data_IF_357200197240
#
_entry.id   IF_357200197240
#
_cell.length_a   1.000
_cell.length_b   1.000
_cell.length_c   1.000
_cell.angle_alpha   90.00
_cell.angle_beta   90.00
_cell.angle_gamma   90.00
#
_symmetry.space_group_name_H-M   'P 1'
#
loop_
_entity.id
_entity.type
_entity.pdbx_description
1 polymer ?
#
# COMPACT_ATOMS: atom_id res chain seq x y z
N UNK A 1 -29.96 -16.54 3.79
CA UNK A 1 -30.47 -15.04 4.00
C UNK A 1 -29.23 -14.78 4.43
N UNK A 2 -28.22 -13.69 3.88
CA UNK A 2 -27.76 -13.09 4.67
C UNK A 2 -27.94 -11.62 4.25
N UNK A 3 -28.48 -10.61 5.18
CA UNK A 3 -28.90 -9.30 5.11
C UNK A 3 -27.78 -8.16 5.01
N UNK A 4 -28.65 -7.46 4.09
CA UNK A 4 -28.00 -6.62 3.49
C UNK A 4 -26.83 -5.82 4.56
N UNK A 5 -25.76 -5.53 3.90
CA UNK A 5 -24.04 -5.23 4.48
C UNK A 5 -23.99 -3.63 4.25
N UNK A 6 -24.62 -2.71 4.64
CA UNK A 6 -24.11 -1.08 3.87
C UNK A 6 -22.90 -1.29 4.01
N UNK A 7 -22.43 -1.26 2.83
CA UNK A 7 -20.47 -1.12 2.83
C UNK A 7 -20.65 0.39 2.80
N UNK A 8 -20.37 1.35 3.47
CA UNK A 8 -20.13 2.46 3.53
C UNK A 8 -18.68 2.52 2.54
N UNK A 9 -18.81 3.82 1.65
CA UNK A 9 -17.72 3.98 0.64
C UNK A 9 -16.48 3.62 1.47
N UNK A 10 -15.37 3.55 1.31
CA UNK A 10 -13.92 3.39 1.94
C UNK A 10 -13.45 4.42 1.85
N UNK A 11 -13.63 5.68 2.41
CA UNK A 11 -12.99 7.14 1.96
C UNK A 11 -11.56 7.43 2.53
N UNK A 12 -11.02 8.42 2.15
CA UNK A 12 -9.42 9.15 3.01
C UNK A 12 -8.69 8.17 3.22
N UNK A 13 -8.79 7.12 3.04
CA UNK A 13 -7.50 5.92 3.54
C UNK A 13 -6.51 5.40 1.72
N UNK A 14 -5.31 5.63 1.59
CA UNK A 14 -4.96 5.23 0.24
C UNK A 14 -3.40 4.90 0.78
N UNK A 15 -2.85 4.26 -0.31
CA UNK A 15 -0.77 3.73 -0.49
C UNK A 15 -0.62 4.81 -1.15
N UNK A 16 1.00 4.89 -0.74
CA UNK A 16 2.05 5.56 -1.39
C UNK A 16 3.32 4.86 -1.37
N UNK A 17 4.01 4.85 -2.80
CA UNK A 17 5.49 4.08 -2.84
C UNK A 17 6.06 5.29 -2.88
N UNK A 18 7.23 5.78 -2.27
CA UNK A 18 8.00 6.71 -2.12
C UNK A 18 8.96 6.50 -2.03
N UNK A 19 10.30 6.74 -3.20
CA UNK A 19 11.41 6.21 -2.99
C UNK A 19 12.84 7.26 -1.99
N UNK A 20 13.29 5.93 -1.38
CA UNK A 20 14.15 6.70 -0.07
C UNK A 20 15.23 5.68 -0.15
N UNK A 21 16.10 6.53 -0.07
CA UNK A 21 17.77 5.93 -0.04
C UNK A 21 18.02 5.25 1.01
N UNK A 22 17.23 5.65 2.15
CA UNK A 22 17.79 4.47 3.52
C UNK A 22 16.43 3.44 3.70
N UNK A 23 15.82 3.03 3.36
CA UNK A 23 15.40 2.21 2.78
C UNK A 23 16.31 1.00 2.77
N UNK A 24 15.92 -0.34 3.68
CA UNK A 24 16.72 -1.54 3.75
C UNK A 24 16.66 -1.81 2.44
N UNK A 25 17.21 -2.03 1.37
CA UNK A 25 17.64 -2.50 0.01
C UNK A 25 18.86 -2.75 0.24
N UNK A 26 19.02 -3.75 -1.12
CA UNK A 26 20.43 -4.09 -1.07
C UNK A 26 21.61 -2.42 -1.00
N UNK A 27 22.73 -2.66 -0.38
CA UNK A 27 23.83 -1.54 -0.32
C UNK A 27 23.74 -1.16 -1.59
N UNK A 28 23.82 0.15 -2.20
CA UNK A 28 23.74 0.85 -3.63
C UNK A 28 22.86 0.87 -4.20
N UNK A 29 21.53 -0.02 -4.10
CA UNK A 29 20.47 0.48 -4.87
C UNK A 29 19.57 1.55 -4.32
N UNK A 30 18.81 2.74 -5.24
CA UNK A 30 17.83 3.44 -4.81
C UNK A 30 16.74 2.36 -4.13
N UNK A 31 16.31 2.56 -2.57
CA UNK A 31 15.56 2.36 -1.95
C UNK A 31 14.06 2.72 -2.67
N UNK A 32 12.96 1.68 -2.10
CA UNK A 32 11.10 2.71 -2.27
C UNK A 32 10.63 1.83 -0.58
N UNK A 33 9.90 2.80 -0.35
CA UNK A 33 9.40 3.28 1.21
C UNK A 33 7.41 2.94 0.56
N UNK A 34 6.80 1.97 1.35
CA UNK A 34 5.70 1.81 1.28
C UNK A 34 4.85 2.44 2.28
N UNK A 35 4.02 3.64 2.45
CA UNK A 35 3.42 4.35 3.17
C UNK A 35 1.51 3.94 3.63
N UNK A 36 1.01 3.88 4.24
CA UNK A 36 -0.22 4.40 4.34
C UNK A 36 -0.59 5.19 5.15
N UNK A 37 -1.62 5.83 4.18
CA UNK A 37 -1.80 7.38 4.26
C UNK A 37 -3.45 7.37 4.85
N UNK A 38 -3.58 7.97 6.09
CA UNK A 38 -4.75 8.51 6.84
C UNK A 38 -5.15 9.62 6.50
N UNK A 39 -5.72 10.46 5.31
CA UNK A 39 -6.72 11.61 5.11
C UNK A 39 -7.62 12.26 5.91
N UNK A 40 -8.12 11.06 6.82
CA UNK A 40 -9.55 11.31 7.66
C UNK A 40 -9.15 12.45 8.62
N UNK A 41 -10.40 13.00 9.04
CA UNK A 41 -10.20 13.66 10.66
C UNK A 41 -10.29 13.13 11.56
N UNK A 42 -10.46 11.25 11.62
CA UNK A 42 -10.11 10.27 12.27
C UNK A 42 -9.45 9.50 12.67
N UNK A 43 -9.09 8.58 13.70
CA UNK A 43 -8.10 8.10 13.51
C UNK A 43 -8.79 6.25 13.10
N UNK A 44 -7.84 5.53 12.39
CA UNK A 44 -8.75 4.28 12.41
C UNK A 44 -7.48 3.46 13.20
N UNK A 45 -8.35 2.32 13.81
CA UNK A 45 -7.35 0.71 14.94
C UNK A 45 -7.49 -0.03 14.06
N UNK A 46 -6.80 -1.06 14.85
CA UNK A 46 -6.64 -2.00 14.48
C UNK A 46 -5.93 -2.42 13.35
N UNK A 47 -5.27 -1.87 12.48
CA UNK A 47 -5.00 -1.70 10.75
C UNK A 47 -4.22 -3.04 10.65
N UNK A 48 -4.99 -3.74 9.60
CA UNK A 48 -4.00 -4.81 8.73
C UNK A 48 -3.19 -4.73 7.92
N UNK A 49 -2.45 -5.15 7.38
CA UNK A 49 -1.80 -4.50 5.88
C UNK A 49 -1.36 -5.80 5.60
N UNK A 50 -2.07 -6.58 4.59
CA UNK A 50 -1.68 -7.81 3.95
C UNK A 50 -1.03 -7.23 2.76
N UNK A 51 0.36 -7.84 2.40
CA UNK A 51 0.93 -7.51 1.09
C UNK A 51 1.30 -8.65 -0.03
N UNK A 52 1.05 -8.80 -1.26
CA UNK A 52 1.91 -9.73 -1.95
C UNK A 52 2.15 -9.04 -3.28
N UNK A 53 2.52 -9.32 -4.07
CA UNK A 53 3.02 -9.75 -5.75
C UNK A 53 2.41 -10.57 -6.21
N UNK A 54 2.08 -10.53 -7.53
CA UNK A 54 1.51 -11.52 -8.40
C UNK A 54 1.40 -10.99 -9.84
N UNK A 55 2.05 -12.16 -10.79
CA UNK A 55 1.89 -11.81 -12.06
C UNK A 55 2.07 -13.24 -12.99
N UNK A 56 2.62 -13.18 -14.12
CA UNK A 56 3.13 -14.03 -15.13
C UNK A 56 4.69 -13.59 -15.51
N UNK A 57 5.56 -14.83 -15.75
CA UNK A 57 6.93 -14.76 -16.11
C UNK A 57 6.42 -14.46 -17.38
N UNK A 58 7.13 -13.00 -18.42
CA UNK A 58 7.24 -13.42 -19.35
C UNK A 58 7.84 -14.19 -20.73
N UNK A 59 8.72 -15.17 -19.84
CA UNK A 59 9.28 -15.86 -20.52
C UNK A 59 9.25 -17.39 -20.83
N UNK A 60 7.91 -17.74 -19.92
CA UNK A 60 7.82 -19.06 -20.28
C UNK A 60 6.06 -18.67 -19.73
N UNK A 61 5.24 -17.89 -19.65
CA UNK A 61 4.14 -17.50 -19.42
C UNK A 61 3.91 -18.12 -18.03
N UNK A 62 4.93 -18.95 -16.82
CA UNK A 62 4.42 -19.51 -15.69
C UNK A 62 3.52 -18.28 -14.80
N UNK A 63 2.70 -18.48 -13.75
CA UNK A 63 2.54 -17.83 -12.92
C UNK A 63 3.29 -17.48 -11.79
N UNK A 64 4.11 -16.36 -11.42
CA UNK A 64 4.68 -15.71 -10.12
C UNK A 64 3.84 -15.43 -9.15
N UNK A 65 4.17 -15.83 -8.12
CA UNK A 65 3.65 -15.01 -6.67
C UNK A 65 4.10 -14.97 -5.94
N UNK A 66 4.56 -13.87 -4.86
CA UNK A 66 5.58 -13.73 -3.62
C UNK A 66 4.73 -14.08 -2.16
N UNK A 67 5.44 -14.24 -1.44
CA UNK A 67 5.02 -14.59 -0.12
C UNK A 67 4.47 -13.54 0.52
N UNK A 68 3.30 -13.55 0.95
CA UNK A 68 2.27 -13.07 1.82
C UNK A 68 2.40 -11.90 3.14
N UNK A 69 3.14 -10.64 3.10
CA UNK A 69 3.39 -9.92 4.57
C UNK A 69 2.13 -9.62 5.12
N UNK A 70 2.38 -9.16 6.12
CA UNK A 70 1.34 -8.86 7.46
C UNK A 70 1.61 -8.07 8.41
N UNK A 71 1.45 -6.53 8.31
CA UNK A 71 2.04 -5.72 9.19
C UNK A 71 0.49 -5.04 9.89
N UNK A 72 0.92 -4.74 11.38
CA UNK A 72 -0.23 -4.65 12.04
C UNK A 72 0.37 -3.26 12.21
N UNK A 73 -0.85 -2.64 12.74
CA UNK A 73 -0.87 -0.98 13.08
C UNK A 73 -1.61 -0.68 14.12
N UNK A 74 -1.38 -0.63 15.24
CA UNK A 74 -2.78 -0.60 16.38
C UNK A 74 -3.48 0.78 16.06
N UNK A 75 -3.07 1.78 15.88
CA UNK A 75 -3.77 3.18 15.24
C UNK A 75 -3.26 3.75 14.49
N UNK A 76 -3.95 4.18 13.80
CA UNK A 76 -3.24 5.53 12.85
C UNK A 76 -4.13 6.68 12.76
N UNK A 77 -2.95 7.91 12.77
CA UNK A 77 -3.96 9.25 13.16
C UNK A 77 -4.35 9.58 12.36
N UNK A 78 -5.70 10.60 12.01
CA UNK A 78 -5.87 11.50 11.35
C UNK A 78 -4.63 12.12 10.91
N UNK A 79 -4.90 12.64 9.53
CA UNK A 79 -3.72 12.99 8.19
C UNK A 79 -2.50 12.65 9.05
N UNK A 80 -2.36 11.53 8.91
CA UNK A 80 -0.76 10.92 9.29
C UNK A 80 -0.72 10.05 7.69
N UNK A 81 0.71 9.82 7.63
CA UNK A 81 1.58 8.61 6.82
C UNK A 81 2.31 7.67 7.95
N UNK A 82 2.05 6.38 7.65
CA UNK A 82 3.14 5.57 8.58
C UNK A 82 3.78 4.43 7.35
N UNK A 83 5.19 4.37 8.09
CA UNK A 83 6.17 3.40 7.22
C UNK A 83 5.14 2.17 7.04
N UNK A 84 5.13 1.36 5.77
CA UNK A 84 4.38 -0.24 6.46
C UNK A 84 5.70 -0.97 6.46
N UNK A 85 6.13 -1.44 4.89
CA UNK A 85 7.84 -2.23 4.29
C UNK A 85 8.60 -1.39 3.05
N UNK A 86 9.45 -1.59 3.40
CA UNK A 86 10.43 -1.36 2.07
C UNK A 86 9.94 -2.37 1.14
N UNK A 87 10.32 -1.64 -0.28
CA UNK A 87 10.10 -2.47 -1.75
C UNK A 87 10.76 -2.26 -2.49
N UNK A 88 11.41 -3.71 -3.11
CA UNK A 88 12.59 -3.96 -3.99
C UNK A 88 12.00 -3.29 -5.63
N UNK A 89 12.53 -2.58 -6.06
CA UNK A 89 12.35 -2.25 -7.48
C UNK A 89 12.09 -3.15 -8.38
N UNK A 90 12.66 -4.50 -8.41
CA UNK A 90 12.40 -6.16 -8.72
C UNK A 90 11.64 -6.42 -8.70
N UNK A 91 10.29 -5.77 -8.13
CA UNK A 91 8.90 -6.46 -7.71
C UNK A 91 7.97 -5.77 -8.79
N UNK A 92 8.35 -4.42 -9.06
CA UNK A 92 7.81 -3.19 -9.54
C UNK A 92 7.00 -4.01 -11.28
N UNK A 93 7.60 -5.18 -11.66
CA UNK A 93 6.82 -5.73 -12.73
C UNK A 93 5.82 -6.41 -12.58
N UNK A 94 5.34 -6.95 -11.36
CA UNK A 94 4.35 -7.57 -10.74
C UNK A 94 3.43 -6.53 -10.18
N UNK A 95 2.06 -7.40 -10.14
CA UNK A 95 0.85 -6.53 -9.58
C UNK A 95 1.14 -6.46 -8.27
N UNK A 96 1.29 -5.49 -7.32
CA UNK A 96 1.85 -5.34 -6.54
C UNK A 96 0.48 -4.86 -5.76
N UNK A 97 -0.11 -5.63 -4.59
CA UNK A 97 -1.63 -5.52 -3.98
C UNK A 97 -0.83 -5.26 -2.77
N UNK A 98 -1.53 -4.21 -2.15
CA UNK A 98 -2.01 -4.04 -0.60
C UNK A 98 -3.34 -4.02 0.20
N UNK A 99 -3.59 -5.13 1.02
CA UNK A 99 -4.77 -5.50 1.12
C UNK A 99 -5.18 -4.80 2.54
N UNK A 100 -5.89 -3.55 2.97
CA UNK A 100 -5.72 -2.79 4.00
C UNK A 100 -6.96 -3.06 4.59
N UNK A 101 -7.19 -3.61 5.52
CA UNK A 101 -8.14 -4.10 6.95
C UNK A 101 -8.26 -2.76 8.15
N UNK A 102 -8.95 -2.21 8.37
CA UNK A 102 -8.89 -1.45 9.46
C UNK A 102 -10.61 -1.46 10.06
N UNK A 103 -10.29 -0.56 11.13
CA UNK A 103 -11.25 -0.29 12.34
C UNK A 103 -12.14 1.27 12.20
N UNK A 104 -12.75 1.45 12.03
CA UNK A 104 -13.26 2.91 12.40
C UNK A 104 -14.61 2.66 13.63
N UNK A 105 -14.52 2.84 15.09
CA UNK A 105 -15.24 2.58 16.13
C UNK A 105 -15.94 0.76 15.80
N UNK A 106 -16.71 0.28 15.28
CA UNK A 106 -17.23 -0.77 15.83
C UNK A 106 -17.01 -1.09 14.49
N UNK A 107 -17.43 -0.63 13.16
CA UNK A 107 -17.37 -1.30 11.95
C UNK A 107 -16.01 -1.59 11.04
N UNK A 108 -15.58 -2.61 10.30
CA UNK A 108 -14.62 -3.26 9.92
C UNK A 108 -14.80 -3.07 8.54
N UNK A 109 -13.30 -2.51 8.21
CA UNK A 109 -13.41 -1.41 6.48
C UNK A 109 -12.52 -2.19 5.49
N UNK A 110 -12.07 -2.62 4.58
CA UNK A 110 -11.46 -3.28 3.58
C UNK A 110 -11.17 -2.71 2.45
N UNK A 111 -10.19 -2.58 2.21
CA UNK A 111 -9.73 -1.76 0.56
C UNK A 111 -8.50 -2.08 0.33
N UNK A 112 -8.52 -3.12 -1.32
CA UNK A 112 -7.54 -3.24 -1.97
C UNK A 112 -6.61 -2.28 -2.82
N UNK A 113 -5.51 -2.28 -3.10
CA UNK A 113 -5.01 -0.82 -3.62
C UNK A 113 -3.82 -2.16 -4.47
N UNK A 114 -3.72 -1.89 -5.66
CA UNK A 114 -3.10 -2.79 -6.96
C UNK A 114 -2.38 -1.77 -7.94
N UNK A 115 -0.83 -1.75 -7.43
CA UNK A 115 0.38 -1.49 -8.47
C UNK A 115 0.25 -1.94 -9.73
N UNK A 116 -0.01 -1.88 -10.40
CA UNK A 116 -0.13 -3.07 -11.92
C UNK A 116 1.59 -2.30 -12.45
N UNK A 117 1.77 -3.53 -12.71
CA UNK A 117 3.24 -3.34 -13.53
C UNK A 117 3.23 -2.00 -13.91
N UNK A 118 4.51 -1.34 -14.70
CA UNK A 118 4.59 -0.09 -14.54
C UNK A 118 4.24 1.17 -14.51
N UNK A 119 3.39 1.20 -12.89
CA UNK A 119 2.54 2.29 -12.27
C UNK A 119 3.68 2.76 -11.51
N UNK A 120 4.75 1.94 -11.01
CA UNK A 120 6.05 2.79 -10.32
C UNK A 120 6.62 3.16 -10.38
N UNK A 121 6.63 4.61 -11.41
CA UNK A 121 7.68 4.98 -12.48
C UNK A 121 7.42 6.83 -11.81
N UNK A 122 9.13 6.83 -12.32
CA UNK A 122 9.95 8.51 -12.25
C UNK A 122 8.42 9.32 -12.75
N UNK A 123 7.79 9.02 -13.57
CA UNK A 123 6.77 9.92 -14.66
C UNK A 123 5.47 10.18 -13.89
N UNK A 124 5.15 9.07 -13.26
CA UNK A 124 3.91 8.70 -12.01
C UNK A 124 4.43 9.46 -11.10
N UNK A 125 5.18 10.05 -10.59
CA UNK A 125 5.51 10.43 -9.31
C UNK A 125 4.67 11.86 -8.74
N UNK A 126 3.86 12.15 -8.36
CA UNK A 126 3.19 13.38 -8.09
C UNK A 126 3.49 14.10 -6.44
N UNK A 127 3.48 15.58 -5.89
CA UNK A 127 3.57 15.39 -4.66
C UNK A 127 2.44 14.89 -3.72
N UNK A 128 3.12 14.36 -2.53
CA UNK A 128 2.58 13.82 -1.47
C UNK A 128 2.20 14.51 0.07
N UNK A 129 1.23 15.31 -0.15
CA UNK A 129 1.52 16.15 0.74
C UNK A 129 1.37 16.03 2.87
N UNK A 130 1.11 14.63 2.78
CA UNK A 130 1.03 14.11 3.83
C UNK A 130 2.35 13.59 4.10
N UNK A 131 3.49 13.17 3.12
CA UNK A 131 4.61 13.02 3.36
C UNK A 131 5.65 14.02 3.37
N UNK A 132 5.39 15.39 2.84
CA UNK A 132 6.21 16.55 1.86
C UNK A 132 7.25 15.54 0.79
N UNK A 133 7.10 14.78 0.08
CA UNK A 133 7.53 13.88 -1.09
C UNK A 133 7.15 13.39 -2.25
N UNK A 134 7.50 13.08 -2.88
CA UNK A 134 7.14 13.07 -4.50
C UNK A 134 6.91 11.03 -4.59
N UNK A 135 6.36 10.68 -4.65
CA UNK A 135 5.25 9.65 -4.44
C UNK A 135 4.21 8.67 -5.90
N UNK A 136 4.67 7.39 -6.09
CA UNK A 136 2.91 7.10 -6.82
C UNK A 136 2.11 6.97 -5.10
N UNK A 137 0.77 7.08 -5.86
CA UNK A 137 -0.23 7.00 -4.97
C UNK A 137 -1.04 6.35 -5.38
N UNK A 138 -2.13 5.40 -4.64
CA UNK A 138 -3.40 4.84 -4.94
C UNK A 138 -4.23 5.35 -4.00
N UNK A 139 -5.57 5.97 -4.21
CA UNK A 139 -6.30 6.24 -3.44
C UNK A 139 -7.61 5.09 -3.59
#
# INVERSE_FOLDING_TARGET
>A
MKKDISFDPVEGISIAIVPDDQAATEEGKPGWQVYLLNHNEYPIQNVIVSSNGYGVNPADGEPVRTSTLRHVLLEVEPHTAVPIEPIDPALFHLNNQYWVSYYRDKNIFDKKFIFVPDSIVPENLIHIALLDRSGVLHS
#
